data_IF_629519086356
#
_entry.id   IF_629519086356
#
_cell.length_a   1.000
_cell.length_b   1.000
_cell.length_c   1.000
_cell.angle_alpha   90.00
_cell.angle_beta   90.00
_cell.angle_gamma   90.00
#
_symmetry.space_group_name_H-M   'P 1'
#
loop_
_entity.id
_entity.type
_entity.pdbx_description
1 polymer ?
#
# COMPACT_ATOMS: atom_id res chain seq x y z
N UNK A 1 5.90 -22.74 9.60
CA UNK A 1 7.10 -23.35 10.04
C UNK A 1 7.28 -24.80 9.98
N UNK A 2 7.50 -25.29 8.49
CA UNK A 2 7.86 -26.51 8.37
C UNK A 2 9.73 -27.22 9.01
N UNK A 3 9.85 -26.15 8.77
CA UNK A 3 11.72 -26.18 9.06
C UNK A 3 12.04 -25.27 10.36
N UNK A 4 11.11 -25.01 11.08
CA UNK A 4 11.53 -24.46 12.87
C UNK A 4 12.79 -22.95 12.23
N UNK A 5 12.69 -22.79 11.50
CA UNK A 5 13.35 -21.46 10.95
C UNK A 5 12.07 -19.78 10.76
N UNK A 6 13.04 -19.25 11.54
CA UNK A 6 11.82 -17.68 11.70
C UNK A 6 12.73 -16.89 10.63
N UNK A 7 11.77 -16.06 9.60
CA UNK A 7 12.69 -15.00 8.42
C UNK A 7 11.86 -13.90 8.74
N UNK A 8 12.16 -12.79 8.55
CA UNK A 8 11.16 -11.47 8.73
C UNK A 8 10.91 -10.82 7.10
N UNK A 9 9.58 -10.66 7.56
CA UNK A 9 9.22 -9.43 6.35
C UNK A 9 9.07 -8.44 6.84
N UNK A 10 9.47 -7.50 6.05
CA UNK A 10 9.31 -5.89 6.77
C UNK A 10 8.16 -5.57 6.70
N UNK A 11 7.26 -5.88 5.16
CA UNK A 11 6.27 -5.02 4.94
C UNK A 11 4.85 -6.33 3.81
N UNK A 12 4.04 -6.29 4.91
CA UNK A 12 3.05 -7.20 4.43
C UNK A 12 1.61 -6.51 4.42
N UNK A 13 1.46 -7.18 3.05
CA UNK A 13 -0.03 -6.21 2.69
C UNK A 13 -0.60 -7.31 2.51
N UNK A 14 -2.04 -7.02 2.31
CA UNK A 14 -3.52 -7.92 1.66
C UNK A 14 -3.62 -7.13 0.42
N UNK A 15 -3.81 -8.04 -0.60
CA UNK A 15 -4.18 -7.22 -2.23
C UNK A 15 -5.22 -8.44 -2.85
N UNK A 16 -5.68 -7.48 -3.71
CA UNK A 16 -7.27 -8.00 -4.69
C UNK A 16 -6.24 -8.51 -5.96
N UNK A 17 -7.07 -9.10 -6.33
CA UNK A 17 -6.28 -9.82 -7.94
C UNK A 17 -5.62 -8.51 -8.86
N UNK A 18 -6.15 -7.71 -8.69
CA UNK A 18 -5.58 -6.75 -9.75
C UNK A 18 -4.11 -5.83 -9.05
N UNK A 19 -3.95 -5.75 -7.98
CA UNK A 19 -2.81 -5.00 -7.22
C UNK A 19 -1.77 -4.61 -8.50
N UNK A 20 -1.12 -5.97 -8.72
CA UNK A 20 0.11 -5.94 -10.10
C UNK A 20 -0.59 -5.26 -10.82
N UNK A 21 -1.84 -5.22 -11.59
CA UNK A 21 -1.95 -4.35 -12.62
C UNK A 21 -2.05 -2.88 -12.72
N UNK A 22 -2.10 -2.46 -10.84
CA UNK A 22 -2.04 -1.02 -10.82
C UNK A 22 -0.79 -0.69 -10.24
N UNK A 23 -0.44 -1.28 -10.00
CA UNK A 23 1.52 -1.36 -9.04
C UNK A 23 2.40 -2.31 -9.61
N UNK A 24 2.25 -2.16 -11.16
CA UNK A 24 3.23 -2.76 -11.57
C UNK A 24 4.40 -3.58 -11.04
N UNK A 25 4.84 -4.83 -10.92
CA UNK A 25 6.24 -5.40 -10.75
C UNK A 25 6.54 -6.55 -12.00
N UNK A 26 7.61 -7.11 -12.60
CA UNK A 26 7.88 -7.95 -12.88
C UNK A 26 7.47 -9.32 -12.24
N UNK A 27 7.02 -10.68 -12.70
CA UNK A 27 6.30 -11.45 -11.91
C UNK A 27 7.56 -12.64 -12.27
N UNK A 28 8.09 -13.28 -11.43
CA UNK A 28 9.49 -13.92 -11.66
C UNK A 28 8.84 -15.72 -12.24
N UNK A 29 7.79 -15.47 -11.43
CA UNK A 29 7.02 -17.16 -10.80
C UNK A 29 5.84 -16.97 -10.44
N UNK A 30 4.81 -17.85 -11.32
CA UNK A 30 3.35 -17.70 -10.84
C UNK A 30 2.57 -16.91 -11.60
N UNK A 31 0.93 -16.77 -11.12
CA UNK A 31 0.53 -15.75 -11.51
C UNK A 31 -0.57 -15.08 -10.59
N UNK A 32 -0.38 -13.47 -10.55
CA UNK A 32 -0.89 -13.10 -9.32
C UNK A 32 -2.10 -13.22 -9.33
N UNK A 33 -3.01 -13.01 -10.05
CA UNK A 33 -4.60 -12.93 -10.00
C UNK A 33 -5.17 -13.87 -9.71
N UNK A 34 -4.65 -15.61 -10.14
CA UNK A 34 -4.26 -17.02 -9.51
C UNK A 34 -4.20 -17.13 -8.16
N UNK A 35 -3.51 -16.36 -7.87
CA UNK A 35 -2.69 -16.94 -6.39
C UNK A 35 -3.70 -15.91 -5.49
N UNK A 36 -3.75 -14.52 -6.22
CA UNK A 36 -4.68 -13.85 -5.03
C UNK A 36 -5.65 -14.07 -5.08
N UNK A 37 -6.69 -15.00 -6.08
CA UNK A 37 -7.82 -15.28 -5.89
C UNK A 37 -8.16 -16.21 -5.21
N UNK A 38 -7.37 -16.67 -4.57
CA UNK A 38 -7.49 -18.38 -3.62
C UNK A 38 -7.00 -17.27 -1.96
N UNK A 39 -8.04 -17.55 -1.08
CA UNK A 39 -7.97 -17.65 0.16
C UNK A 39 -6.29 -17.82 1.23
N UNK A 40 -5.65 -17.42 1.58
CA UNK A 40 -4.72 -18.01 2.54
C UNK A 40 -3.49 -18.39 1.14
N UNK A 41 -3.29 -18.09 -0.12
CA UNK A 41 -2.09 -17.73 -0.92
C UNK A 41 -1.48 -16.24 -0.59
N UNK A 42 -0.46 -16.30 -1.10
CA UNK A 42 0.32 -14.90 -1.06
C UNK A 42 1.57 -15.20 -2.21
N UNK A 43 1.77 -13.83 -2.96
CA UNK A 43 2.86 -13.67 -3.95
C UNK A 43 3.85 -12.65 -2.54
N UNK A 44 5.20 -13.08 -3.04
CA UNK A 44 6.36 -12.99 -1.97
C UNK A 44 7.36 -12.24 -3.34
N UNK A 45 8.44 -11.70 -2.48
CA UNK A 45 9.28 -10.71 -3.17
C UNK A 45 10.27 -11.20 -3.51
N UNK A 46 11.31 -11.54 -4.29
CA UNK A 46 12.53 -12.39 -4.70
C UNK A 46 13.52 -12.12 -3.65
N UNK A 47 13.65 -11.13 -2.63
CA UNK A 47 14.78 -10.86 -1.16
C UNK A 47 14.09 -12.65 -0.38
N UNK A 48 12.87 -12.45 -0.73
CA UNK A 48 12.13 -13.47 0.66
C UNK A 48 12.39 -14.73 0.16
N UNK A 49 11.98 -14.81 -1.37
CA UNK A 49 12.57 -16.29 -2.25
C UNK A 49 13.88 -16.70 -1.84
N UNK A 50 14.79 -16.10 -1.97
CA UNK A 50 16.12 -16.09 -1.56
C UNK A 50 16.57 -16.40 -0.34
N UNK A 51 15.75 -15.79 0.07
CA UNK A 51 15.83 -16.87 1.82
C UNK A 51 15.11 -18.61 2.23
N UNK A 52 14.79 -18.20 1.17
CA UNK A 52 13.76 -20.09 1.14
C UNK A 52 14.78 -20.81 0.13
N UNK A 53 15.66 -20.50 -0.60
CA UNK A 53 16.18 -21.41 -1.48
C UNK A 53 16.44 -21.12 -2.96
N UNK A 54 15.50 -19.85 -3.09
CA UNK A 54 15.20 -19.40 -4.13
C UNK A 54 13.62 -19.57 -4.99
N UNK A 55 13.68 -18.69 -6.13
CA UNK A 55 12.13 -18.56 -6.14
C UNK A 55 11.63 -19.93 -6.44
N UNK A 56 12.19 -21.03 -7.56
CA UNK A 56 11.79 -22.33 -7.79
C UNK A 56 11.12 -23.38 -6.34
N UNK A 57 11.53 -23.17 -5.86
CA UNK A 57 12.44 -23.87 -4.49
C UNK A 57 11.22 -22.86 -3.09
N UNK A 58 10.52 -21.98 -3.87
CA UNK A 58 9.87 -21.50 -2.67
C UNK A 58 8.41 -21.93 -2.62
N UNK A 59 7.82 -21.55 -3.92
CA UNK A 59 6.40 -21.92 -4.47
C UNK A 59 5.92 -23.05 -4.14
N UNK A 60 4.88 -23.28 -3.52
CA UNK A 60 4.30 -24.21 -2.89
C UNK A 60 4.93 -24.50 -1.10
N UNK A 61 5.79 -23.60 -1.16
CA UNK A 61 5.80 -23.49 0.62
C UNK A 61 5.11 -23.10 1.49
N UNK A 62 4.60 -23.48 2.59
CA UNK A 62 3.54 -23.17 3.24
C UNK A 62 4.48 -22.28 4.67
N UNK A 63 3.68 -21.71 5.08
CA UNK A 63 4.27 -20.86 6.18
C UNK A 63 2.87 -20.17 7.01
N UNK A 64 3.48 -20.02 8.36
CA UNK A 64 2.63 -18.93 9.71
C UNK A 64 3.03 -17.39 9.59
N UNK A 65 2.33 -16.70 9.56
CA UNK A 65 2.79 -15.24 10.12
C UNK A 65 2.88 -15.35 11.61
N UNK A 66 3.76 -14.88 12.33
CA UNK A 66 4.03 -14.74 14.15
C UNK A 66 1.90 -14.28 14.66
N UNK A 67 2.17 -13.01 14.06
CA UNK A 67 0.98 -12.22 14.62
C UNK A 67 -0.10 -12.80 14.04
N UNK A 68 -0.59 -14.18 13.69
CA UNK A 68 -1.17 -14.92 13.19
C UNK A 68 -1.30 -16.62 13.13
N UNK A 69 -1.29 -17.17 14.69
CA UNK A 69 -0.75 -18.16 14.98
C UNK A 69 -1.82 -19.47 14.42
N UNK A 70 -1.70 -20.47 13.87
CA UNK A 70 -2.66 -21.31 13.31
C UNK A 70 -3.15 -21.21 12.07
N UNK A 71 -2.95 -19.92 11.14
CA UNK A 71 -3.21 -19.35 9.92
C UNK A 71 -1.99 -19.68 8.95
N UNK A 72 -2.00 -20.76 8.21
CA UNK A 72 -1.17 -21.38 7.14
C UNK A 72 -1.59 -20.26 5.45
N UNK A 73 -0.36 -20.06 5.20
CA UNK A 73 -0.27 -19.32 3.83
C UNK A 73 0.22 -20.11 2.96
N UNK A 74 0.33 -20.16 1.74
CA UNK A 74 1.00 -20.86 0.59
C UNK A 74 1.32 -19.98 -0.56
N UNK A 75 2.69 -19.84 -0.70
CA UNK A 75 3.27 -19.40 -1.89
C UNK A 75 2.82 -19.57 -2.74
N UNK A 76 2.09 -18.79 -3.45
CA UNK A 76 1.58 -19.25 -5.59
C UNK A 76 2.28 -18.50 -5.94
N UNK A 77 3.62 -17.30 -5.67
CA UNK A 77 4.53 -16.59 -6.98
C UNK A 77 5.15 -15.70 -6.01
N UNK A 78 6.47 -15.27 -6.67
CA UNK A 78 7.26 -14.75 -6.30
C UNK A 78 7.78 -13.47 -7.82
N UNK A 79 7.46 -12.21 -7.14
CA UNK A 79 7.40 -10.91 -8.14
C UNK A 79 9.21 -10.18 -7.60
N UNK A 80 9.34 -9.38 -8.30
CA UNK A 80 10.63 -8.71 -8.14
C UNK A 80 10.83 -7.64 -7.33
N UNK A 81 11.99 -7.47 -6.09
CA UNK A 81 12.08 -6.51 -5.38
C UNK A 81 11.38 -5.20 -5.44
N UNK A 82 10.45 -4.46 -4.71
CA UNK A 82 10.27 -3.03 -4.70
C UNK A 82 11.53 -2.58 -4.54
N UNK A 83 11.91 -1.36 -5.21
CA UNK A 83 13.05 -0.21 -5.42
C UNK A 83 12.83 0.09 -3.69
N UNK A 84 13.89 0.63 -3.01
CA UNK A 84 13.65 1.52 -1.59
C UNK A 84 13.34 2.77 -1.90
N UNK A 85 13.16 3.10 -2.88
CA UNK A 85 13.31 4.60 -3.07
C UNK A 85 11.60 4.57 -3.62
N UNK A 86 11.01 3.40 -3.52
CA UNK A 86 9.34 3.40 -3.43
C UNK A 86 8.68 3.89 -2.43
N UNK A 87 7.71 4.61 -2.19
CA UNK A 87 7.10 4.69 -1.04
C UNK A 87 6.07 3.53 -0.72
N UNK A 88 5.20 2.95 -1.84
CA UNK A 88 4.43 1.83 -1.68
C UNK A 88 5.59 0.66 -1.82
N UNK A 89 6.08 0.63 -0.38
CA UNK A 89 7.07 -0.80 0.04
C UNK A 89 5.94 -2.53 0.09
N UNK A 90 6.01 -3.07 -0.33
CA UNK A 90 5.72 -4.61 0.20
C UNK A 90 6.86 -5.65 -0.18
N UNK A 91 6.64 -6.95 0.75
CA UNK A 91 7.46 -7.40 0.55
C UNK A 91 6.87 -9.46 0.68
N UNK A 92 5.35 -8.79 1.28
CA UNK A 92 4.46 -9.92 0.78
C UNK A 92 3.29 -9.38 0.48
N UNK A 93 2.47 -10.20 -0.37
CA UNK A 93 0.92 -9.48 -1.08
C UNK A 93 0.20 -11.00 -0.50
N UNK A 94 -0.34 -10.50 0.75
CA UNK A 94 -1.47 -11.97 0.96
C UNK A 94 -3.37 -11.32 0.05
N UNK A 95 -3.39 -12.68 -0.25
CA UNK A 95 -4.63 -12.59 -0.89
C UNK A 95 -6.04 -11.84 0.16
N UNK A 96 -6.79 -11.00 0.16
CA UNK A 96 -7.74 -10.63 0.29
C UNK A 96 -9.06 -11.19 0.18
N UNK A 97 -9.51 -12.30 -0.36
CA UNK A 97 -9.76 -13.11 -0.34
C UNK A 97 -9.87 -14.10 1.32
N UNK A 98 -8.75 -13.98 1.84
CA UNK A 98 -8.75 -14.58 3.57
C UNK A 98 -9.30 -13.39 4.66
N UNK A 99 -9.72 -12.40 3.82
CA UNK A 99 -10.18 -11.63 4.74
C UNK A 99 -11.89 -12.30 5.43
N UNK A 100 -12.17 -11.56 6.50
CA UNK A 100 -13.20 -11.94 7.22
C UNK A 100 -14.60 -11.49 5.91
N UNK A 101 -15.52 -11.33 5.78
CA UNK A 101 -16.62 -10.88 5.37
C UNK A 101 -16.67 -9.79 5.83
N UNK A 102 -17.08 -9.77 7.26
CA UNK A 102 -17.62 -8.49 7.92
C UNK A 102 -16.47 -7.45 7.75
N UNK A 103 -14.94 -7.73 7.71
CA UNK A 103 -13.98 -6.77 7.28
C UNK A 103 -14.28 -6.14 6.23
N UNK A 104 -14.82 -7.35 5.14
CA UNK A 104 -14.40 -6.52 4.03
C UNK A 104 -15.73 -5.81 3.52
N UNK A 105 -17.22 -5.72 4.40
CA UNK A 105 -18.43 -4.43 3.90
C UNK A 105 -18.30 -3.98 4.97
N UNK A 106 -17.54 -3.74 5.78
CA UNK A 106 -17.74 -2.63 6.84
C UNK A 106 -16.47 -1.50 6.82
N UNK A 107 -17.74 -0.85 5.61
CA UNK A 107 -17.22 0.44 5.00
C UNK A 107 -16.98 2.07 5.95
N UNK A 108 -17.29 1.71 7.21
CA UNK A 108 -17.11 2.67 8.14
C UNK A 108 -16.26 2.62 9.33
N UNK A 109 -16.14 1.50 9.28
CA UNK A 109 -15.06 0.88 10.80
C UNK A 109 -13.74 1.02 10.47
N UNK A 110 -13.27 0.99 8.65
CA UNK A 110 -11.87 0.51 9.00
C UNK A 110 -10.90 1.58 7.96
N UNK A 111 -10.41 2.24 8.42
CA UNK A 111 -9.49 3.41 7.58
C UNK A 111 -7.93 2.59 7.38
N UNK A 112 -8.34 1.58 7.43
CA UNK A 112 -6.40 0.51 6.91
C UNK A 112 -6.42 0.60 5.90
N UNK A 113 -7.53 0.47 4.84
CA UNK A 113 -7.53 -0.06 2.98
C UNK A 113 -6.81 1.43 2.46
N UNK A 114 -6.68 0.84 1.20
CA UNK A 114 -5.82 1.81 0.20
C UNK A 114 -6.41 1.35 -0.91
N UNK A 115 -7.31 2.42 -1.15
CA UNK A 115 -7.76 2.53 -2.56
C UNK A 115 -6.91 2.92 -3.78
N UNK A 116 -6.69 2.35 -4.74
CA UNK A 116 -6.11 2.73 -6.15
C UNK A 116 -7.20 2.53 -7.68
N UNK A 117 -7.11 3.26 -8.12
CA UNK A 117 -7.41 3.12 -9.28
C UNK A 117 -7.03 3.89 -10.39
N UNK A 118 -7.41 2.97 -11.23
CA UNK A 118 -6.49 3.25 -12.98
C UNK A 118 -7.40 4.12 -13.66
N UNK A 119 -7.12 5.45 -13.81
CA UNK A 119 -8.40 5.72 -15.09
C UNK A 119 -7.74 5.73 -16.08
N UNK A 120 -8.98 6.07 -17.37
CA UNK A 120 -8.73 6.08 -19.21
C UNK A 120 -7.74 7.05 -19.04
N UNK A 121 -6.83 7.33 -19.94
CA UNK A 121 -6.22 8.40 -20.21
C UNK A 121 -7.22 9.84 -21.14
N UNK A 122 -6.66 10.94 -20.27
CA UNK A 122 -8.19 11.95 -20.53
C UNK A 122 -9.12 12.49 -19.67
N UNK A 123 -9.20 10.75 -18.53
CA UNK A 123 -10.33 11.77 -17.67
C UNK A 123 -9.78 12.20 -16.47
N UNK A 124 -10.84 13.14 -16.72
CA UNK A 124 -10.48 14.37 -15.32
C UNK A 124 -10.94 13.73 -14.14
N UNK A 125 -10.43 13.60 -13.01
CA UNK A 125 -10.55 13.21 -11.91
C UNK A 125 -11.31 13.94 -11.08
N UNK A 126 -11.82 14.85 -11.27
CA UNK A 126 -12.90 15.58 -10.27
C UNK A 126 -14.33 15.20 -10.89
N UNK A 127 -14.40 14.82 -12.09
CA UNK A 127 -15.51 14.85 -13.02
C UNK A 127 -16.46 12.86 -12.00
N UNK A 128 -15.12 12.32 -11.35
CA UNK A 128 -15.63 11.12 -10.54
C UNK A 128 -16.02 11.45 -8.82
N UNK A 129 -15.91 12.30 -8.78
CA UNK A 129 -16.54 13.16 -7.36
C UNK A 129 -18.07 12.58 -7.13
N UNK A 130 -18.80 12.79 -8.10
CA UNK A 130 -20.00 12.38 -8.07
C UNK A 130 -20.86 10.92 -7.37
N UNK A 131 -19.81 9.97 -8.91
CA UNK A 131 -20.25 8.81 -8.59
C UNK A 131 -19.23 8.10 -7.46
N UNK A 132 -18.49 8.93 -7.11
CA UNK A 132 -17.68 8.06 -6.35
C UNK A 132 -18.63 8.26 -4.56
N UNK A 133 -19.43 9.56 -4.66
CA UNK A 133 -20.29 9.84 -3.50
C UNK A 133 -21.31 9.36 -3.32
N UNK A 134 -22.04 9.03 -4.95
CA UNK A 134 -23.66 7.92 -5.24
C UNK A 134 -23.01 6.62 -4.56
N UNK A 135 -21.61 6.06 -4.92
CA UNK A 135 -20.87 4.99 -4.29
C UNK A 135 -21.48 4.27 -2.82
N UNK A 136 -20.60 5.47 -2.35
CA UNK A 136 -20.44 5.95 -0.57
C UNK A 136 -22.57 5.40 -0.18
N UNK A 137 -23.19 6.48 -0.80
CA UNK A 137 -24.61 6.31 -0.59
C UNK A 137 -24.99 4.79 -0.76
N UNK A 138 -24.66 4.09 -1.17
CA UNK A 138 -25.46 2.85 -1.45
C UNK A 138 -24.83 1.79 -0.52
N UNK A 139 -23.81 2.03 -0.03
CA UNK A 139 -23.31 0.98 1.35
C UNK A 139 -23.13 1.87 2.91
N UNK A 140 -23.18 2.84 2.61
CA UNK A 140 -23.48 3.95 3.73
C UNK A 140 -24.80 5.15 4.30
N UNK A 141 -25.22 4.91 5.42
CA UNK A 141 -25.92 6.03 5.40
C UNK A 141 -25.44 7.22 5.79
N UNK A 142 -25.12 7.83 4.58
CA UNK A 142 -24.09 9.07 4.74
C UNK A 142 -24.94 10.27 5.68
N UNK A 143 -26.16 10.55 5.91
CA UNK A 143 -26.86 11.45 6.99
C UNK A 143 -26.42 11.18 8.24
N UNK A 144 -26.65 10.06 8.66
CA UNK A 144 -26.82 9.02 9.81
C UNK A 144 -24.79 9.31 10.37
N UNK A 145 -24.33 8.84 9.48
CA UNK A 145 -22.87 9.49 9.70
C UNK A 145 -22.60 10.78 9.76
N UNK A 146 -23.48 12.14 9.31
CA UNK A 146 -22.75 13.28 9.00
C UNK A 146 -23.31 13.34 10.18
N UNK A 147 -24.38 13.37 11.18
CA UNK A 147 -25.29 13.17 12.35
C UNK A 147 -24.29 12.69 13.45
N UNK A 148 -23.65 11.73 13.30
CA UNK A 148 -22.63 11.46 14.19
C UNK A 148 -21.44 12.27 14.13
N UNK A 149 -21.17 13.71 13.71
CA UNK A 149 -19.87 14.50 13.47
C UNK A 149 -18.88 13.85 12.49
N UNK A 150 -19.08 12.99 11.51
CA UNK A 150 -18.23 12.49 10.78
C UNK A 150 -18.79 13.01 9.32
N UNK A 151 -17.28 13.69 9.26
CA UNK A 151 -17.41 14.02 7.32
C UNK A 151 -16.69 12.84 6.28
N UNK A 152 -17.86 12.17 5.88
CA UNK A 152 -16.55 11.03 5.06
C UNK A 152 -16.89 11.43 3.46
N UNK A 153 -15.60 11.85 2.99
CA UNK A 153 -15.48 12.66 2.15
C UNK A 153 -14.03 11.58 1.54
N UNK A 154 -14.39 11.15 0.34
CA UNK A 154 -13.39 10.62 -0.36
C UNK A 154 -13.01 11.41 -1.84
N UNK A 155 -11.43 11.78 -2.05
CA UNK A 155 -11.14 12.46 -3.48
C UNK A 155 -10.24 11.91 -3.69
N UNK A 156 -9.82 12.25 -4.84
CA UNK A 156 -8.58 11.40 -5.88
C UNK A 156 -7.25 12.13 -5.92
N UNK A 157 -6.56 11.40 -4.89
CA UNK A 157 -5.24 11.80 -5.23
C UNK A 157 -3.91 11.28 -6.51
N UNK A 158 -3.46 11.76 -7.26
CA UNK A 158 -2.53 11.47 -8.02
C UNK A 158 -1.34 10.38 -7.28
N UNK A 159 -1.46 9.40 -7.46
CA UNK A 159 -0.16 8.59 -7.11
C UNK A 159 0.91 9.21 -6.58
N UNK A 160 1.84 9.77 -7.93
CA UNK A 160 2.81 11.23 -7.65
C UNK A 160 2.59 11.94 -6.66
N UNK A 161 1.58 12.55 -6.08
CA UNK A 161 1.45 13.54 -5.75
C UNK A 161 1.20 13.10 -4.03
N UNK A 162 1.09 11.88 -3.54
CA UNK A 162 0.95 11.13 -2.16
C UNK A 162 2.31 11.48 -1.45
N UNK A 163 3.29 11.36 -2.29
CA UNK A 163 4.25 11.24 -1.01
C UNK A 163 5.13 12.77 -0.82
N UNK A 164 4.71 13.94 -1.93
CA UNK A 164 4.89 15.28 -1.87
C UNK A 164 3.67 15.64 -0.78
N UNK A 165 2.72 15.53 -0.90
CA UNK A 165 1.67 15.92 0.17
C UNK A 165 1.67 15.07 1.58
N UNK A 166 2.24 14.61 1.73
CA UNK A 166 2.21 14.19 3.40
C UNK A 166 2.90 15.14 4.06
N UNK A 167 1.94 14.97 5.00
CA UNK A 167 2.45 16.53 6.19
C UNK A 167 3.52 15.95 6.59
N UNK A 168 4.60 15.24 6.58
CA UNK A 168 6.22 14.80 7.12
C UNK A 168 7.08 15.68 5.89
N UNK A 169 6.75 15.15 4.64
CA UNK A 169 7.45 15.94 3.36
C UNK A 169 7.36 17.03 3.59
N UNK A 170 6.04 18.26 4.13
CA UNK A 170 5.69 19.60 4.09
C UNK A 170 6.25 20.06 5.02
N UNK A 171 6.33 19.46 6.33
CA UNK A 171 6.87 20.39 7.39
C UNK A 171 8.82 20.06 7.44
N UNK A 172 8.88 18.73 6.19
CA UNK A 172 10.76 18.41 5.82
C UNK A 172 11.03 19.43 5.14
N UNK A 173 10.45 20.13 4.35
CA UNK A 173 10.42 20.81 2.76
C UNK A 173 10.92 22.48 3.98
N UNK A 174 9.49 22.43 4.80
CA UNK A 174 9.43 23.91 5.05
C UNK A 174 10.76 24.45 6.18
N UNK A 175 10.95 23.13 7.26
CA UNK A 175 12.52 23.49 8.42
C UNK A 175 13.97 23.65 6.92
N UNK A 176 13.88 22.86 6.10
CA UNK A 176 14.75 22.86 5.68
C UNK A 176 14.94 24.38 4.69
N UNK A 177 13.72 24.90 4.03
CA UNK A 177 13.47 26.52 3.94
C UNK A 177 13.85 27.27 4.73
N UNK A 178 13.78 26.79 5.79
CA UNK A 178 13.59 27.50 6.55
C UNK A 178 15.17 27.98 7.25
N UNK A 179 16.09 26.43 7.15
CA UNK A 179 17.24 26.25 7.31
C UNK A 179 18.67 27.13 6.26
N UNK A 180 18.08 27.01 4.99
CA UNK A 180 18.38 27.33 3.73
C UNK A 180 18.62 28.70 3.70
N UNK A 181 17.45 29.57 4.68
CA UNK A 181 16.92 31.08 4.32
C UNK A 181 17.83 31.47 5.61
N UNK A 182 18.43 31.08 6.53
CA UNK A 182 18.94 31.19 7.93
C UNK A 182 20.38 31.04 7.23
N UNK A 183 21.25 30.01 6.47
CA UNK A 183 22.49 30.63 5.97
C UNK A 183 22.80 31.42 5.18
N UNK A 184 21.43 31.82 3.87
CA UNK A 184 22.28 32.68 3.42
C UNK A 184 21.86 34.34 4.15
N UNK A 185 20.86 34.46 4.96
CA UNK A 185 20.90 35.52 5.93
C UNK A 185 22.36 35.67 6.57
N UNK A 186 22.70 34.82 7.20
CA UNK A 186 23.84 35.17 7.63
C UNK A 186 24.99 34.90 6.83
N UNK A 187 25.36 34.28 5.76
CA UNK A 187 26.34 34.64 5.02
C UNK A 187 26.23 36.68 4.02
N UNK A 188 24.83 36.81 4.02
CA UNK A 188 24.71 38.27 3.49
C UNK A 188 25.38 38.91 4.93
N UNK A 189 24.74 38.55 5.73
CA UNK A 189 25.32 39.89 7.05
C UNK A 189 26.51 39.46 7.04
N UNK A 190 27.15 38.70 7.26
CA UNK A 190 29.08 38.54 6.66
C UNK A 190 29.72 39.63 6.30
N UNK A 191 29.19 39.32 4.90
CA UNK A 191 29.40 40.23 3.55
C UNK A 191 29.17 41.80 3.97
N UNK A 192 28.12 42.21 4.24
CA UNK A 192 27.58 43.51 4.93
C UNK A 192 28.62 44.75 5.73
N UNK A 193 29.35 43.56 6.68
CA UNK A 193 29.85 43.81 8.02
C UNK A 193 31.39 43.86 7.54
N UNK A 194 32.06 43.30 6.88
CA UNK A 194 33.09 43.10 6.45
C UNK A 194 33.40 44.76 5.07
#
# INVERSE_FOLDING_TARGET
NQDGNRYSARYVVMGDTNVFDLLPRPILIGDPKETLSRPGYVMISNRIAKLLGGAEQAVNKEFEFESSPGQTYTIGGVFEDVPENSHLRFEIVASLEGMSKWSRENWLGNDRYLGYVKLYPGTDPESLTTAIREMQGRHCDLEEVKKAGIDLTYSLVPLMDMHSNSDEVKSMNSLLGFLAFVLIFTAAMNYVLI
#
